data_IF_273679473100
#
_entry.id   IF_273679473100
#
_cell.length_a   1.000
_cell.length_b   1.000
_cell.length_c   1.000
_cell.angle_alpha   90.00
_cell.angle_beta   90.00
_cell.angle_gamma   90.00
#
_symmetry.space_group_name_H-M   'P 1'
#
loop_
_entity.id
_entity.type
_entity.pdbx_description
1 polymer ?
#
# COMPACT_ATOMS: atom_id res chain seq x y z
N UNK A 1 16.99 -22.47 -13.83
CA UNK A 1 16.46 -21.71 -12.64
C UNK A 1 14.10 -22.12 -13.23
N UNK A 2 13.97 -22.98 -12.11
CA UNK A 2 12.45 -23.63 -12.71
C UNK A 2 11.38 -22.50 -12.41
N UNK A 3 10.46 -22.10 -13.36
CA UNK A 3 9.61 -21.44 -13.70
C UNK A 3 8.87 -20.88 -12.51
N UNK A 4 8.89 -22.07 -11.29
CA UNK A 4 7.92 -21.96 -9.81
C UNK A 4 9.14 -21.17 -9.29
N UNK A 5 10.51 -21.20 -9.33
CA UNK A 5 11.31 -20.11 -8.26
C UNK A 5 11.43 -18.73 -9.00
N UNK A 6 11.11 -18.88 -10.25
CA UNK A 6 10.97 -17.48 -10.76
C UNK A 6 9.52 -16.12 -10.16
N UNK A 7 8.73 -17.32 -10.34
CA UNK A 7 6.73 -16.80 -9.99
C UNK A 7 7.30 -16.51 -8.68
N UNK A 8 8.21 -17.54 -7.42
CA UNK A 8 7.82 -17.09 -5.88
C UNK A 8 8.65 -16.26 -5.91
N UNK A 9 9.89 -15.75 -6.56
CA UNK A 9 10.99 -14.42 -6.01
C UNK A 9 9.53 -13.34 -6.84
N UNK A 10 9.23 -13.29 -7.70
CA UNK A 10 8.60 -11.97 -8.11
C UNK A 10 7.20 -12.05 -7.12
N UNK A 11 6.67 -12.88 -6.84
CA UNK A 11 5.36 -12.99 -5.61
C UNK A 11 5.82 -12.03 -4.65
N UNK A 12 7.42 -12.38 -4.01
CA UNK A 12 7.98 -12.01 -2.95
C UNK A 12 8.23 -10.83 -2.80
N UNK A 13 8.85 -10.47 -4.06
CA UNK A 13 9.24 -8.71 -4.63
C UNK A 13 7.75 -7.92 -4.64
N UNK A 14 6.79 -8.50 -5.30
CA UNK A 14 5.71 -7.65 -5.62
C UNK A 14 5.00 -7.54 -3.90
N UNK A 15 5.15 -8.27 -3.32
CA UNK A 15 4.35 -9.06 -1.67
C UNK A 15 4.80 -7.60 -0.83
N UNK A 16 6.23 -7.73 -0.66
CA UNK A 16 7.12 -7.18 -0.13
C UNK A 16 7.10 -5.27 -0.10
N UNK A 17 6.70 -5.02 -1.74
CA UNK A 17 6.36 -3.46 -2.32
C UNK A 17 4.77 -3.05 -2.02
N UNK A 18 4.13 -3.92 -1.69
CA UNK A 18 2.75 -3.90 -1.17
C UNK A 18 2.26 -3.24 0.43
N UNK A 19 3.59 -4.18 1.41
CA UNK A 19 3.80 -4.27 2.69
C UNK A 19 4.39 -2.77 2.66
N UNK A 20 5.77 -2.61 1.99
CA UNK A 20 6.12 -1.02 2.39
C UNK A 20 5.47 -0.09 1.68
N UNK A 21 3.91 0.19 1.25
CA UNK A 21 3.58 1.11 0.81
C UNK A 21 2.43 0.98 1.97
N UNK A 22 1.48 -0.10 2.68
CA UNK A 22 0.98 0.28 3.93
C UNK A 22 1.63 1.18 5.25
N UNK A 23 3.05 0.58 5.40
CA UNK A 23 4.14 1.38 6.22
C UNK A 23 4.29 2.48 5.83
N UNK A 24 4.40 3.11 4.52
CA UNK A 24 4.50 4.03 4.09
C UNK A 24 3.04 5.35 4.80
N UNK A 25 1.92 4.79 4.42
CA UNK A 25 0.99 4.98 4.52
C UNK A 25 0.63 5.45 6.18
N UNK A 26 0.96 4.45 6.93
CA UNK A 26 0.94 4.60 8.33
C UNK A 26 2.09 5.82 8.79
N UNK A 27 3.27 6.03 7.85
CA UNK A 27 4.18 7.07 8.37
C UNK A 27 3.75 7.58 8.23
N UNK A 28 3.17 8.38 7.11
CA UNK A 28 2.61 9.44 6.64
C UNK A 28 1.60 9.69 7.56
N UNK A 29 0.50 8.84 7.85
CA UNK A 29 -0.54 8.98 9.22
C UNK A 29 -0.39 10.08 10.50
N UNK A 30 0.87 9.39 10.71
CA UNK A 30 2.01 10.28 12.21
C UNK A 30 2.74 11.57 11.61
N UNK A 31 2.92 11.48 10.53
CA UNK A 31 3.78 12.86 10.33
C UNK A 31 2.65 13.94 10.13
N UNK A 32 1.30 13.62 9.59
CA UNK A 32 0.24 14.43 9.75
C UNK A 32 -0.39 14.83 11.11
N UNK A 33 -0.61 13.48 11.67
CA UNK A 33 -0.79 14.63 13.33
C UNK A 33 0.28 15.31 14.02
N UNK A 34 1.18 15.25 13.80
CA UNK A 34 2.35 16.05 14.24
C UNK A 34 2.16 17.43 13.67
N UNK A 35 0.99 18.02 12.83
CA UNK A 35 1.06 19.30 11.96
C UNK A 35 -0.30 20.30 12.66
N UNK A 36 0.48 21.00 13.38
CA UNK A 36 -0.88 21.96 13.66
C UNK A 36 -1.15 22.97 12.22
N UNK A 37 -2.65 22.57 12.17
CA UNK A 37 -3.39 22.88 10.86
C UNK A 37 -4.96 23.32 11.18
N UNK A 38 -5.20 23.71 10.03
CA UNK A 38 -7.04 24.47 10.62
C UNK A 38 -7.88 22.71 10.22
N UNK A 39 -8.94 22.83 10.95
CA UNK A 39 -9.93 22.07 10.54
C UNK A 39 -10.20 21.29 8.62
N UNK A 40 -9.91 22.43 8.16
CA UNK A 40 -10.16 21.96 6.83
C UNK A 40 -8.78 21.08 6.34
N UNK A 41 -7.81 21.14 6.48
CA UNK A 41 -6.39 20.80 5.99
C UNK A 41 -6.61 19.14 6.42
N UNK A 42 -6.71 18.94 7.90
CA UNK A 42 -6.99 17.80 9.14
C UNK A 42 -8.12 17.06 7.99
N UNK A 43 -9.57 17.37 7.51
CA UNK A 43 -10.07 16.72 6.73
C UNK A 43 -9.16 16.32 5.36
N UNK A 44 -8.82 17.26 4.97
CA UNK A 44 -8.17 17.19 3.43
C UNK A 44 -7.15 15.91 3.77
N UNK A 45 -6.73 15.73 5.06
CA UNK A 45 -5.06 14.93 5.03
C UNK A 45 -6.08 13.22 5.36
N UNK A 46 -6.83 13.25 6.00
CA UNK A 46 -8.27 12.45 6.76
C UNK A 46 -8.11 11.34 4.94
N UNK A 47 -8.93 12.32 3.83
CA UNK A 47 -9.46 12.22 3.05
C UNK A 47 -8.09 11.41 1.70
N UNK A 48 -7.12 12.30 1.99
CA UNK A 48 -5.67 11.45 1.08
C UNK A 48 -5.33 10.27 1.94
N UNK A 49 -5.44 9.36 2.99
CA UNK A 49 -5.48 9.06 3.68
C UNK A 49 -6.19 7.85 3.09
N UNK A 50 -7.56 7.79 3.43
CA UNK A 50 -8.49 7.22 2.54
C UNK A 50 -8.34 6.37 1.61
N UNK A 51 -8.21 7.76 0.70
CA UNK A 51 -7.76 6.85 -0.68
C UNK A 51 -6.45 6.50 -1.19
N UNK A 52 -5.40 6.86 -0.39
CA UNK A 52 -4.26 6.19 -0.31
C UNK A 52 -4.45 4.51 -0.10
N UNK A 53 -5.24 4.33 1.09
CA UNK A 53 -5.52 2.76 1.69
C UNK A 53 -6.30 2.01 0.50
N UNK A 54 -7.46 3.07 0.01
CA UNK A 54 -8.21 2.13 -0.58
C UNK A 54 -7.59 1.59 -2.03
N UNK A 55 -6.71 2.38 -2.73
CA UNK A 55 -5.73 2.17 -3.30
C UNK A 55 -4.48 0.74 -3.55
N UNK A 56 -4.17 1.11 -2.34
CA UNK A 56 -3.23 -0.01 -2.08
C UNK A 56 -3.73 -1.48 -1.89
N UNK A 57 -4.96 -1.42 -1.37
CA UNK A 57 -6.07 -2.67 -1.19
C UNK A 57 -6.22 -3.34 -2.50
N UNK A 58 -6.93 -2.30 -3.32
CA UNK A 58 -6.75 -2.47 -4.52
C UNK A 58 -5.59 -3.23 -5.69
N UNK A 59 -4.27 -3.00 -5.25
CA UNK A 59 -3.17 -2.86 -5.92
C UNK A 59 -2.75 -4.65 -4.72
N UNK A 60 -3.58 -4.94 -3.52
CA UNK A 60 -3.12 -5.86 -2.93
C UNK A 60 -4.15 -7.34 -3.68
N UNK A 61 -5.21 -7.04 -4.21
CA UNK A 61 -5.92 -7.67 -4.43
C UNK A 61 -5.52 -8.01 -6.02
N UNK A 62 -4.99 -7.19 -6.48
CA UNK A 62 -4.31 -7.65 -8.04
C UNK A 62 -3.35 -8.64 -8.17
N UNK A 63 -2.21 -8.04 -6.98
CA UNK A 63 -1.25 -8.96 -7.00
C UNK A 63 -1.83 -10.52 -6.06
N UNK A 64 -2.33 -10.59 -5.49
CA UNK A 64 -3.08 -11.55 -5.25
C UNK A 64 -3.84 -12.41 -6.73
N UNK A 65 -4.27 -12.00 -7.16
CA UNK A 65 -5.59 -12.59 -8.17
C UNK A 65 -4.13 -12.50 -9.38
N UNK A 66 -3.45 -11.97 -9.58
CA UNK A 66 -2.47 -12.19 -10.60
C UNK A 66 -1.31 -13.26 -10.65
N UNK A 67 -1.18 -13.87 -9.16
CA UNK A 67 -0.53 -15.55 -8.68
C UNK A 67 -1.55 -16.38 -8.39
N UNK A 68 -3.16 -16.15 -7.98
CA UNK A 68 -3.58 -17.16 -7.92
C UNK A 68 -4.34 -18.02 -9.19
N UNK A 69 -3.83 -16.89 -9.99
CA UNK A 69 -4.67 -17.58 -11.58
C UNK A 69 -3.25 -18.20 -12.48
N UNK A 70 -2.02 -18.51 -11.66
CA UNK A 70 -1.09 -18.59 -12.76
C UNK A 70 -0.47 -20.03 -12.09
#
# INVERSE_FOLDING_TARGET
MNQLELQDKDWERDWKTIVNIFDTIEHLEHLFEDLDVPYLREIQQKVLLLNLEKYAWSLQNYIVEKYSRA
#
